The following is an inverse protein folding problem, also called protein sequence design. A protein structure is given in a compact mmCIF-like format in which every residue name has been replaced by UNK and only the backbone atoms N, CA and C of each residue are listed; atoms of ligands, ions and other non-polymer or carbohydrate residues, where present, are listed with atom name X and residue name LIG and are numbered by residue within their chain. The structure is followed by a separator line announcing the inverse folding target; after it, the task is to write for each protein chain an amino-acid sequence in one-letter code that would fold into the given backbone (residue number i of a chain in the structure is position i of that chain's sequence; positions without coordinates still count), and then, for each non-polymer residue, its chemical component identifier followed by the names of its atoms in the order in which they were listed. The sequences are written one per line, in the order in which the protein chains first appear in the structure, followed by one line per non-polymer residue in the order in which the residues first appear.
data_IF_367697481229
#
_entry.id   IF_367697481229
#
_cell.length_a   1.000
_cell.length_b   1.000
_cell.length_c   1.000
_cell.angle_alpha   90.00
_cell.angle_beta   90.00
_cell.angle_gamma   90.00
#
_symmetry.space_group_name_H-M   'P 1'
#
loop_
_entity.id
_entity.type
_entity.pdbx_description
1 polymer ?
#
# COMPACT_ATOMS: atom_id res chain seq x y z
N UNK A 1 82.78 32.08 68.79
CA UNK A 1 82.86 33.78 68.79
C UNK A 1 81.56 33.88 68.57
N UNK A 2 80.46 34.63 69.81
CA UNK A 2 80.62 35.59 70.51
C UNK A 2 80.58 36.50 69.94
N UNK A 3 79.77 38.05 69.45
CA UNK A 3 78.47 38.11 70.85
C UNK A 3 77.34 38.93 70.38
N UNK A 4 76.23 39.08 70.71
CA UNK A 4 75.52 39.79 71.19
C UNK A 4 75.32 40.94 71.23
N UNK A 5 73.78 41.40 71.11
CA UNK A 5 73.03 42.45 71.14
C UNK A 5 72.08 42.69 70.93
N UNK A 6 70.89 42.09 71.42
CA UNK A 6 70.25 42.55 72.76
C UNK A 6 69.91 43.60 73.31
N UNK A 7 68.90 44.65 73.00
CA UNK A 7 67.38 45.21 74.11
C UNK A 7 66.89 46.01 73.21
N UNK A 8 65.72 46.28 73.73
CA UNK A 8 64.85 45.74 75.02
C UNK A 8 63.32 45.79 74.25
N UNK A 9 62.16 45.56 74.39
CA UNK A 9 60.93 46.20 74.09
C UNK A 9 60.46 46.96 74.57
N UNK A 10 59.15 47.74 74.97
CA UNK A 10 58.14 47.30 75.50
C UNK A 10 56.73 47.56 74.89
N UNK A 11 56.06 46.36 74.92
CA UNK A 11 54.53 46.07 74.92
C UNK A 11 53.38 46.69 74.79
N UNK A 12 52.60 45.81 73.79
CA UNK A 12 51.07 45.23 74.33
C UNK A 12 50.30 46.22 74.48
N UNK A 13 49.51 46.14 73.91
CA UNK A 13 47.85 46.64 74.07
C UNK A 13 47.28 45.57 72.92
N UNK A 14 46.24 44.64 73.60
CA UNK A 14 45.80 43.58 73.64
C UNK A 14 44.01 43.90 73.17
N UNK A 15 43.74 43.65 72.22
CA UNK A 15 42.07 43.89 71.72
C UNK A 15 41.61 43.50 70.35
N UNK A 16 41.50 42.03 69.65
CA UNK A 16 39.94 42.04 70.11
C UNK A 16 40.27 40.56 69.02
N UNK A 17 39.72 39.26 70.04
CA UNK A 17 39.24 38.66 69.59
C UNK A 17 37.83 38.86 68.44
N UNK A 18 37.80 38.03 67.21
CA UNK A 18 36.81 37.90 66.11
C UNK A 18 37.28 37.23 65.38
N UNK A 19 36.51 35.74 65.45
CA UNK A 19 35.91 34.70 65.18
C UNK A 19 35.09 35.51 63.95
N UNK A 20 35.01 35.30 63.42
CA UNK A 20 33.79 35.45 61.69
C UNK A 20 33.90 34.65 60.76
N UNK A 21 33.96 33.86 60.65
CA UNK A 21 32.44 33.31 59.62
C UNK A 21 32.60 32.93 58.19
N UNK A 22 32.85 32.25 57.95
CA UNK A 22 31.66 32.05 56.36
C UNK A 22 31.80 33.24 55.39
N UNK A 23 32.78 33.21 54.55
CA UNK A 23 32.92 33.80 53.44
C UNK A 23 31.69 33.71 52.18
N UNK A 24 30.45 34.06 52.81
CA UNK A 24 29.31 33.70 52.00
C UNK A 24 29.69 34.46 50.52
N UNK A 25 29.66 33.59 49.40
CA UNK A 25 29.12 33.87 47.78
C UNK A 25 28.40 35.20 47.91
N UNK A 26 28.77 36.41 47.84
CA UNK A 26 28.17 37.71 47.75
C UNK A 26 28.19 37.60 45.71
N UNK A 27 28.27 36.91 45.47
CA UNK A 27 28.41 37.10 43.64
C UNK A 27 27.21 36.10 43.12
N UNK A 28 25.67 36.16 43.63
CA UNK A 28 24.59 35.85 43.14
C UNK A 28 23.28 36.95 43.08
N UNK A 29 23.72 38.02 43.63
CA UNK A 29 22.74 39.18 43.45
C UNK A 29 23.20 40.37 42.26
N UNK A 30 23.95 40.38 41.81
CA UNK A 30 24.28 40.84 40.25
C UNK A 30 23.57 40.83 39.47
N UNK A 31 22.44 41.76 39.13
CA UNK A 31 21.42 41.35 38.27
C UNK A 31 21.91 40.85 36.44
N UNK A 32 22.83 41.59 36.80
CA UNK A 32 23.81 41.36 35.12
C UNK A 32 24.58 39.71 34.78
N UNK A 33 24.98 39.41 36.09
CA UNK A 33 25.55 37.78 35.92
C UNK A 33 24.18 36.82 35.78
N UNK A 34 23.05 37.08 36.48
CA UNK A 34 21.80 36.48 36.47
C UNK A 34 21.19 36.84 35.38
N UNK A 35 21.37 37.41 34.40
CA UNK A 35 20.87 37.89 33.34
C UNK A 35 21.58 36.87 32.01
N UNK A 36 22.58 37.76 31.88
CA UNK A 36 23.86 36.37 31.26
C UNK A 36 23.66 35.22 31.61
N UNK A 37 23.76 34.64 32.74
CA UNK A 37 23.07 32.61 32.68
C UNK A 37 22.14 32.35 31.88
N UNK A 38 21.38 33.62 32.13
CA UNK A 38 19.51 32.70 31.42
C UNK A 38 19.87 33.15 29.87
N UNK A 39 20.29 33.84 29.52
CA UNK A 39 20.46 34.21 27.95
C UNK A 39 21.23 33.43 27.45
N UNK A 40 21.69 32.76 28.30
CA UNK A 40 23.12 31.30 27.36
C UNK A 40 22.16 30.60 27.25
N UNK A 41 21.10 30.35 28.31
CA UNK A 41 20.19 28.90 28.48
C UNK A 41 19.30 28.92 27.46
N UNK A 42 18.88 30.32 27.18
CA UNK A 42 17.76 30.16 26.32
C UNK A 42 17.16 29.67 25.10
N UNK A 43 16.31 28.93 24.58
CA UNK A 43 16.32 28.26 23.23
C UNK A 43 16.36 29.09 22.43
N UNK A 44 16.49 28.75 20.82
CA UNK A 44 16.30 29.38 19.03
C UNK A 44 15.22 29.66 19.38
N UNK A 45 15.06 30.90 18.34
CA UNK A 45 13.63 31.11 18.52
C UNK A 45 13.33 30.13 17.29
N UNK A 46 13.91 30.08 16.67
CA UNK A 46 13.81 28.76 15.55
C UNK A 46 12.53 27.39 16.78
N UNK A 47 13.30 26.74 17.59
CA UNK A 47 13.09 25.95 18.45
C UNK A 47 11.67 26.63 19.34
N UNK A 48 11.60 27.61 19.62
CA UNK A 48 10.13 28.41 20.13
C UNK A 48 8.89 28.28 19.25
N UNK A 49 9.68 28.67 17.74
CA UNK A 49 8.37 28.56 16.82
C UNK A 49 8.08 26.87 16.85
N UNK A 50 9.14 26.25 16.73
CA UNK A 50 8.96 24.73 16.49
C UNK A 50 7.88 24.07 17.47
N UNK A 51 8.10 24.58 18.55
CA UNK A 51 7.34 24.01 19.66
C UNK A 51 5.92 25.07 19.96
N UNK A 52 5.62 25.31 18.81
CA UNK A 52 4.53 26.31 18.82
C UNK A 52 4.69 27.50 19.86
N UNK A 53 5.20 28.16 20.20
CA UNK A 53 5.40 28.71 21.56
C UNK A 53 5.42 30.04 21.05
N UNK A 54 6.25 30.35 19.88
CA UNK A 54 5.84 31.89 19.09
C UNK A 54 5.46 31.51 17.56
N UNK A 55 4.10 32.32 17.79
CA UNK A 55 3.52 32.60 16.42
C UNK A 55 4.39 33.12 15.27
N UNK A 56 4.21 32.83 14.01
CA UNK A 56 4.75 33.25 12.83
C UNK A 56 3.81 34.67 12.51
N UNK A 57 4.19 35.96 12.45
CA UNK A 57 3.62 37.27 12.08
C UNK A 57 3.82 37.86 13.03
N UNK A 58 3.72 38.19 14.51
CA UNK A 58 3.86 39.26 15.04
C UNK A 58 2.04 39.60 15.80
N UNK A 59 2.30 40.57 15.55
CA UNK A 59 1.09 41.55 15.56
C UNK A 59 -0.22 40.56 14.84
N UNK A 60 0.42 40.60 13.87
CA UNK A 60 -1.07 39.62 13.06
C UNK A 60 -0.76 38.54 13.02
N UNK A 61 -0.75 37.37 14.32
CA UNK A 61 -0.67 36.40 14.35
C UNK A 61 -1.54 36.09 14.48
N UNK A 62 -2.79 36.63 15.11
CA UNK A 62 -4.03 36.51 14.96
C UNK A 62 -4.85 36.37 14.24
N UNK A 63 -4.98 37.46 13.27
CA UNK A 63 -5.25 37.55 11.98
C UNK A 63 -5.07 36.52 10.62
N UNK A 64 -3.77 36.13 10.96
CA UNK A 64 -3.11 34.94 10.06
C UNK A 64 -3.70 33.66 10.47
N UNK A 65 -3.88 33.56 11.75
CA UNK A 65 -3.62 32.21 12.16
C UNK A 65 -5.96 31.81 11.81
N UNK A 66 -6.56 33.12 12.18
CA UNK A 66 -7.67 32.96 11.47
C UNK A 66 -8.11 32.67 9.96
N UNK A 67 -7.48 33.48 8.84
CA UNK A 67 -7.12 33.18 7.67
C UNK A 67 -6.87 31.74 7.35
N UNK A 68 -5.89 31.03 7.84
CA UNK A 68 -5.02 29.64 8.08
C UNK A 68 -6.26 28.55 8.07
N UNK A 69 -7.14 29.04 9.17
CA UNK A 69 -8.01 28.23 9.80
C UNK A 69 -9.12 27.89 8.59
N UNK A 70 -9.82 29.54 8.42
CA UNK A 70 -10.87 29.57 7.27
C UNK A 70 -10.78 29.12 5.50
N UNK A 71 -9.38 29.14 5.36
CA UNK A 71 -8.47 28.08 4.61
C UNK A 71 -8.71 26.70 4.52
N UNK A 72 -8.56 26.67 5.54
CA UNK A 72 -7.94 24.89 5.85
C UNK A 72 -10.09 24.84 5.69
N UNK A 73 -10.68 25.15 6.40
CA UNK A 73 -12.36 24.88 6.39
C UNK A 73 -13.02 24.69 4.95
N UNK A 74 -12.26 25.30 4.30
CA UNK A 74 -12.32 25.13 3.04
C UNK A 74 -12.56 24.62 2.55
N UNK A 75 -11.23 24.04 2.59
CA UNK A 75 -10.29 23.20 1.51
C UNK A 75 -10.99 21.00 2.55
N UNK A 76 -11.30 21.51 3.54
CA UNK A 76 -11.88 20.72 3.74
C UNK A 76 -13.29 20.30 3.55
N UNK A 77 -13.80 21.05 3.72
CA UNK A 77 -15.25 21.45 3.15
C UNK A 77 -15.33 20.54 1.34
N UNK A 78 -14.56 21.27 0.71
CA UNK A 78 -14.07 20.68 -0.53
C UNK A 78 -13.83 19.12 -0.81
N UNK A 79 -13.43 18.82 -0.17
CA UNK A 79 -12.89 17.48 0.31
C UNK A 79 -14.00 16.60 0.93
N UNK A 80 -14.62 16.98 1.52
CA UNK A 80 -15.81 16.42 2.35
C UNK A 80 -16.92 16.18 1.08
N UNK A 81 -17.22 16.94 0.38
CA UNK A 81 -17.95 17.27 -0.71
C UNK A 81 -17.69 16.46 -1.99
N UNK A 82 -16.43 16.31 -2.38
CA UNK A 82 -16.04 14.95 -3.10
C UNK A 82 -15.63 13.68 -2.55
N UNK A 83 -16.27 13.48 -1.48
CA UNK A 83 -15.80 12.51 -0.64
C UNK A 83 -16.43 11.18 -0.96
N UNK A 84 -15.63 10.09 -2.12
CA UNK A 84 -16.10 8.73 -2.87
C UNK A 84 -16.85 7.95 -1.33
N UNK A 85 -18.32 7.65 -2.00
CA UNK A 85 -18.55 6.67 -1.06
C UNK A 85 -17.83 5.09 -0.70
N UNK A 86 -17.81 5.00 0.59
CA UNK A 86 -17.02 3.87 1.20
C UNK A 86 -17.04 2.63 -0.09
N UNK A 87 -17.61 2.32 -0.68
CA UNK A 87 -18.13 1.55 -1.44
C UNK A 87 -17.28 1.73 -2.84
N UNK A 88 -17.19 3.28 -2.92
CA UNK A 88 -16.28 3.29 -4.32
C UNK A 88 -14.75 2.99 -3.95
N UNK A 89 -14.49 3.56 -2.75
CA UNK A 89 -13.20 3.41 -2.44
C UNK A 89 -12.84 1.84 -2.25
N UNK A 90 -13.80 1.16 -1.82
CA UNK A 90 -13.07 -0.39 -1.53
C UNK A 90 -13.19 -0.92 -3.32
N UNK A 91 -14.27 -0.59 -4.12
CA UNK A 91 -13.96 -0.75 -5.66
C UNK A 91 -12.84 -0.40 -6.00
N UNK A 92 -11.92 0.74 -5.87
CA UNK A 92 -11.14 1.66 -6.52
C UNK A 92 -9.63 0.59 -5.77
N UNK A 93 -9.44 0.28 -4.32
CA UNK A 93 -8.82 -0.30 -3.93
C UNK A 93 -8.71 -1.80 -4.29
N UNK A 94 -8.85 -2.24 -4.67
CA UNK A 94 -9.45 -3.57 -4.76
C UNK A 94 -9.81 -4.24 -3.19
N UNK A 95 -10.14 -3.80 -2.65
CA UNK A 95 -10.69 -4.31 -1.39
C UNK A 95 -11.95 -5.38 -1.61
N UNK A 96 -12.02 -6.22 -0.09
CA UNK A 96 -12.83 -7.18 -0.39
C UNK A 96 -14.31 -6.79 -0.83
N UNK A 97 -14.78 -6.70 -1.69
CA UNK A 97 -16.02 -6.13 -1.97
C UNK A 97 -17.52 -7.14 -0.67
N UNK A 98 -17.96 -5.89 -0.19
CA UNK A 98 -18.83 -6.59 0.50
C UNK A 98 -18.62 -7.04 2.29
N UNK A 99 -17.36 -6.97 2.45
CA UNK A 99 -16.73 -7.87 3.88
C UNK A 99 -17.15 -7.06 5.00
N UNK A 100 -18.15 -7.88 5.37
CA UNK A 100 -18.58 -7.37 6.73
C UNK A 100 -17.59 -7.72 7.85
N UNK A 101 -16.40 -7.04 7.60
CA UNK A 101 -15.23 -8.07 8.67
C UNK A 101 -14.74 -6.88 9.17
N UNK A 102 -14.82 -6.32 10.64
CA UNK A 102 -14.13 -5.85 11.00
C UNK A 102 -12.49 -5.49 10.48
N UNK A 103 -12.21 -4.19 10.81
CA UNK A 103 -11.07 -3.29 10.12
C UNK A 103 -9.60 -4.51 10.46
N UNK A 104 -9.59 -4.64 12.19
CA UNK A 104 -8.68 -5.51 12.84
C UNK A 104 -8.33 -6.67 11.69
N UNK A 105 -9.69 -7.70 11.41
CA UNK A 105 -9.55 -8.64 10.82
C UNK A 105 -9.28 -8.62 9.17
N UNK A 106 -9.51 -7.69 8.57
CA UNK A 106 -9.53 -7.74 6.97
C UNK A 106 -8.19 -7.81 6.33
N UNK A 107 -7.12 -8.04 7.51
CA UNK A 107 -5.73 -8.34 7.32
C UNK A 107 -5.83 -9.94 6.95
N UNK A 108 -5.62 -10.56 7.78
CA UNK A 108 -6.19 -11.89 8.18
C UNK A 108 -6.74 -12.69 7.48
N UNK A 109 -8.13 -12.32 7.29
CA UNK A 109 -8.92 -12.39 5.85
C UNK A 109 -8.99 -12.41 4.61
N UNK A 110 -7.41 -11.54 3.79
CA UNK A 110 -7.33 -11.80 2.94
C UNK A 110 -6.06 -12.86 2.84
N UNK A 111 -5.54 -12.98 3.93
CA UNK A 111 -4.08 -13.86 4.34
C UNK A 111 -5.18 -15.20 3.91
N UNK A 112 -6.12 -15.55 4.75
CA UNK A 112 -6.17 -16.48 4.39
C UNK A 112 -7.26 -16.94 3.17
N UNK A 113 -8.35 -16.26 2.57
CA UNK A 113 -8.69 -16.23 1.37
C UNK A 113 -7.23 -16.63 0.48
N UNK A 114 -6.52 -15.81 0.42
CA UNK A 114 -4.99 -16.31 -0.80
C UNK A 114 -4.92 -17.65 -0.24
N UNK A 115 -4.51 -17.78 0.93
CA UNK A 115 -4.24 -19.30 0.90
C UNK A 115 -5.43 -19.98 0.76
N UNK A 116 -6.76 -20.44 1.12
CA UNK A 116 -7.83 -21.10 0.54
C UNK A 116 -7.46 -21.01 -1.25
N UNK A 117 -7.17 -19.93 -1.87
CA UNK A 117 -7.22 -20.39 -3.43
C UNK A 117 -6.00 -20.61 -3.72
N UNK A 118 -5.09 -21.06 -3.28
CA UNK A 118 -3.77 -20.82 -3.42
C UNK A 118 -4.09 -22.84 -3.03
N UNK A 119 -4.42 -23.09 -2.06
CA UNK A 119 -4.57 -24.99 -2.10
C UNK A 119 -5.39 -25.35 -2.68
N UNK A 120 -6.57 -24.48 -3.38
CA UNK A 120 -7.76 -24.86 -3.97
C UNK A 120 -7.04 -25.33 -5.66
N UNK A 121 -6.41 -24.30 -6.39
CA UNK A 121 -5.15 -23.62 -7.32
C UNK A 121 -4.71 -25.28 -7.13
N UNK A 122 -3.55 -25.77 -6.38
CA UNK A 122 -2.71 -26.89 -6.21
C UNK A 122 -3.44 -27.71 -6.45
N UNK A 123 -4.74 -28.11 -5.74
CA UNK A 123 -5.61 -29.25 -5.57
C UNK A 123 -6.36 -29.59 -7.40
N UNK A 124 -6.25 -28.46 -7.93
CA UNK A 124 -7.05 -28.09 -9.31
C UNK A 124 -5.83 -28.80 -10.40
N UNK A 125 -4.87 -28.12 -10.34
CA UNK A 125 -3.36 -28.30 -10.78
C UNK A 125 -2.91 -29.91 -10.79
N UNK A 126 -2.94 -30.27 -9.61
CA UNK A 126 -2.62 -32.12 -9.28
C UNK A 126 -3.15 -32.88 -9.86
N UNK A 127 -5.10 -32.60 -9.83
CA UNK A 127 -6.43 -33.47 -10.45
C UNK A 127 -5.97 -32.99 -12.61
N UNK A 128 -5.18 -31.94 -12.46
CA UNK A 128 -5.09 -31.53 -14.02
C UNK A 128 -4.59 -32.84 -15.08
N UNK A 129 -5.80 -33.18 -15.64
CA UNK A 129 -6.14 -34.13 -16.79
C UNK A 129 -4.44 -33.63 -17.66
N UNK A 130 -3.76 -35.48 -18.37
CA UNK A 130 -2.70 -35.69 -18.86
C UNK A 130 -3.25 -35.04 -20.24
N UNK A 131 -2.45 -34.34 -21.04
CA UNK A 131 -2.22 -33.84 -22.29
C UNK A 131 -2.63 -34.74 -23.22
N UNK A 132 -2.36 -36.14 -22.97
CA UNK A 132 -3.28 -37.39 -23.95
C UNK A 132 -4.94 -37.56 -23.25
N UNK A 133 -4.96 -37.57 -21.75
CA UNK A 133 -6.28 -37.65 -22.00
C UNK A 133 -7.45 -36.60 -22.40
N UNK A 134 -6.65 -34.88 -22.40
CA UNK A 134 -7.26 -34.46 -23.45
C UNK A 134 -7.23 -34.21 -24.66
N UNK A 135 -6.13 -34.94 -24.97
CA UNK A 135 -6.22 -35.44 -26.67
C UNK A 135 -7.52 -36.63 -27.03
N UNK A 136 -7.55 -37.53 -25.85
CA UNK A 136 -8.40 -38.67 -26.01
C UNK A 136 -10.08 -37.87 -25.94
N UNK A 137 -10.45 -37.32 -24.80
CA UNK A 137 -11.44 -36.39 -25.18
C UNK A 137 -11.83 -35.64 -26.20
N UNK A 138 -10.87 -35.43 -27.36
CA UNK A 138 -11.74 -34.61 -28.33
C UNK A 138 -11.78 -33.03 -28.39
N UNK A 139 -11.51 -32.98 -27.03
CA UNK A 139 -11.48 -31.34 -26.70
C UNK A 139 -10.74 -30.20 -27.30
N UNK A 140 -9.93 -30.69 -27.39
CA UNK A 140 -8.43 -29.80 -27.27
C UNK A 140 -7.60 -30.04 -28.64
N UNK A 141 -7.53 -31.31 -28.98
CA UNK A 141 -6.40 -31.54 -30.13
C UNK A 141 -6.71 -32.79 -31.26
N UNK A 142 -7.79 -32.59 -32.08
CA UNK A 142 -7.81 -33.58 -32.59
C UNK A 142 -6.88 -34.50 -33.97
N UNK A 143 -6.14 -32.66 -33.95
CA UNK A 143 -4.75 -32.96 -34.95
C UNK A 143 -3.50 -32.61 -34.61
N UNK A 144 -2.94 -33.48 -33.90
CA UNK A 144 -1.62 -33.31 -32.80
C UNK A 144 -0.90 -32.97 -33.91
N UNK A 145 -0.47 -33.18 -35.00
CA UNK A 145 0.78 -32.85 -35.35
C UNK A 145 0.92 -31.92 -36.45
N UNK A 146 -0.30 -30.86 -36.08
CA UNK A 146 -0.34 -29.20 -37.04
C UNK A 146 -0.23 -28.12 -36.00
N UNK A 147 0.51 -26.85 -36.67
CA UNK A 147 0.55 -25.87 -35.87
C UNK A 147 -0.97 -25.39 -35.73
N UNK A 148 -1.44 -24.57 -34.30
CA UNK A 148 -2.28 -24.17 -33.96
C UNK A 148 -3.28 -23.28 -35.02
N UNK A 149 -2.01 -22.23 -35.95
CA UNK A 149 -2.78 -21.50 -36.55
C UNK A 149 -3.71 -22.27 -38.13
N UNK A 150 -2.92 -23.23 -38.36
CA UNK A 150 -3.24 -24.02 -39.62
C UNK A 150 -4.32 -25.08 -38.90
N UNK A 151 -4.82 -25.35 -37.93
CA UNK A 151 -5.96 -25.92 -37.32
C UNK A 151 -7.08 -25.69 -38.24
N UNK A 152 -7.55 -24.63 -38.49
CA UNK A 152 -9.15 -24.02 -38.70
C UNK A 152 -8.95 -24.31 -39.99
N UNK A 153 -7.81 -23.66 -40.89
CA UNK A 153 -7.49 -24.36 -42.59
C UNK A 153 -7.96 -25.77 -42.31
N UNK A 154 -6.90 -26.69 -42.08
CA UNK A 154 -6.84 -27.70 -42.13
C UNK A 154 -8.44 -28.77 -41.76
N UNK A 155 -9.34 -28.17 -40.97
CA UNK A 155 -10.83 -28.59 -40.77
C UNK A 155 -11.77 -27.97 -42.10
N UNK A 156 -11.62 -27.13 -42.19
CA UNK A 156 -12.12 -26.36 -43.80
C UNK A 156 -11.79 -27.31 -44.80
N UNK A 157 -10.46 -27.44 -44.80
CA UNK A 157 -9.99 -28.43 -46.15
C UNK A 157 -10.77 -29.73 -46.03
N UNK A 158 -10.66 -30.16 -45.26
CA UNK A 158 -11.10 -31.53 -44.79
C UNK A 158 -12.90 -31.47 -45.30
N UNK A 159 -13.39 -30.65 -44.71
CA UNK A 159 -14.94 -30.49 -44.60
C UNK A 159 -15.28 -30.39 -46.25
N UNK A 160 -15.17 -29.36 -46.72
CA UNK A 160 -14.47 -29.20 -48.27
C UNK A 160 -14.45 -30.56 -49.14
N UNK A 161 -13.06 -31.29 -48.76
CA UNK A 161 -12.84 -32.31 -49.71
C UNK A 161 -14.22 -34.06 -49.33
N UNK A 162 -14.38 -33.50 -48.33
CA UNK A 162 -15.44 -34.72 -47.43
C UNK A 162 -16.91 -34.11 -48.23
N UNK A 163 -17.60 -33.08 -48.57
CA UNK A 163 -18.63 -32.86 -49.50
C UNK A 163 -18.42 -32.86 -50.94
N UNK A 164 -17.38 -32.19 -51.18
CA UNK A 164 -16.98 -32.70 -52.82
C UNK A 164 -16.85 -34.42 -53.23
N UNK A 165 -16.42 -35.05 -52.07
CA UNK A 165 -16.54 -36.58 -52.53
C UNK A 165 -18.28 -37.24 -52.12
N UNK A 166 -19.04 -36.54 -51.31
CA UNK A 166 -20.28 -36.73 -51.07
C UNK A 166 -20.90 -36.43 -52.18
N UNK A 167 -21.11 -35.40 -52.86
CA UNK A 167 -21.39 -34.81 -54.36
C UNK A 167 -21.24 -35.51 -55.23
N UNK A 168 -20.20 -36.00 -55.62
CA UNK A 168 -19.90 -37.15 -56.56
C UNK A 168 -20.42 -38.29 -56.48
N UNK A 169 -20.31 -38.95 -55.41
CA UNK A 169 -21.41 -40.04 -54.66
C UNK A 169 -22.85 -39.82 -54.78
N UNK A 170 -23.14 -38.43 -54.48
CA UNK A 170 -24.52 -38.26 -55.34
C UNK A 170 -24.82 -38.34 -56.73
N UNK A 171 -24.27 -37.85 -57.22
CA UNK A 171 -24.22 -37.15 -58.66
C UNK A 171 -24.23 -38.73 -59.61
N UNK A 172 -23.46 -39.58 -58.95
CA UNK A 172 -23.38 -40.93 -59.27
C UNK A 172 -24.32 -42.07 -58.59
N UNK A 173 -25.34 -41.54 -58.11
CA UNK A 173 -26.26 -42.52 -57.41
C UNK A 173 -27.04 -43.36 -58.17
N UNK A 174 -26.73 -44.78 -58.99
CA UNK A 174 -27.59 -45.37 -59.22
C UNK A 174 -29.09 -45.11 -58.73
N UNK A 175 -30.04 -44.71 -60.17
CA UNK A 175 -31.42 -44.37 -59.89
C UNK A 175 -31.70 -45.50 -59.38
N UNK A 176 -32.23 -45.94 -58.23
CA UNK A 176 -33.31 -47.31 -58.17
C UNK A 176 -34.76 -46.58 -58.40
N UNK A 177 -34.70 -46.59 -59.70
CA UNK A 177 -36.38 -46.17 -60.00
C UNK A 177 -37.08 -47.67 -59.74
N UNK A 178 -37.67 -47.52 -58.63
CA UNK A 178 -38.32 -48.95 -58.55
C UNK A 178 -39.57 -48.89 -59.88
N UNK A 179 -38.82 -49.74 -60.66
CA UNK A 179 -39.59 -50.30 -61.77
C UNK A 179 -40.35 -51.52 -61.05
N UNK A 180 -41.81 -51.11 -60.82
CA UNK A 180 -42.73 -52.27 -60.30
C UNK A 180 -43.45 -52.34 -61.69
N UNK A 181 -43.20 -54.18 -61.65
CA UNK A 181 -44.32 -54.21 -62.56
C UNK A 181 -45.54 -54.16 -62.27
N UNK A 182 -46.69 -53.24 -62.65
CA UNK A 182 -48.32 -52.68 -62.39
C UNK A 182 -48.13 -53.57 -63.86
N UNK A 183 -48.56 -54.45 -64.29
CA UNK A 183 -48.69 -54.95 -65.23
C UNK A 183 -50.61 -54.36 -66.00
N UNK A 184 -50.44 -53.31 -66.75
CA UNK A 184 -51.08 -52.71 -68.37
C UNK A 184 -51.60 -54.03 -68.68
N UNK A 185 -52.17 -54.78 -69.19
CA UNK A 185 -53.12 -54.84 -70.63
C UNK A 185 -53.79 -55.95 -70.63
N UNK A 186 -54.91 -56.02 -71.05
CA UNK A 186 -55.93 -57.12 -71.57
C UNK A 186 -57.36 -57.20 -70.92
N UNK A 187 -58.56 -56.58 -70.86
CA UNK A 187 -59.56 -56.81 -72.45
C UNK A 187 -59.33 -58.29 -73.21
N UNK A 188 -60.29 -59.23 -72.99
CA UNK A 188 -61.77 -59.39 -73.27
C UNK A 188 -62.29 -60.10 -71.84
#
# INVERSE_FOLDING_TARGET
MSDQIKAAEPTKEAKETGDAKDSKNNNETDPARTLEKKLKRRPSIKEVMDKNILKKGGKLAGPIAALEKQNLEKKLNDKIARRGSKDDAMKKAGGMEGSNIAPKLQKAAKELEFKLKSDHLNRELANRESKEDAEAKATLFPDTNMAPSLRATARKLKQELTKNKLNQLLENRPNTHITSPFNSNGHV
#
